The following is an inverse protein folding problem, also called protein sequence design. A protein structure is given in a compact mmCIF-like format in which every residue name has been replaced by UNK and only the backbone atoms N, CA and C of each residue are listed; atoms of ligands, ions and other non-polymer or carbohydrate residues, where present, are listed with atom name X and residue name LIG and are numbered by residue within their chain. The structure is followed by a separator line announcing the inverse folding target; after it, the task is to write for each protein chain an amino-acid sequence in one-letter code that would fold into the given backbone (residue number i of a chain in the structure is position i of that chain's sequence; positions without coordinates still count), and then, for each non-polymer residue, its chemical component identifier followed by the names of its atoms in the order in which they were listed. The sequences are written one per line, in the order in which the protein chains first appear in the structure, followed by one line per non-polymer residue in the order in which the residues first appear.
data_IF_794688700794
#
_entry.id   IF_794688700794
#
_cell.length_a   1.000
_cell.length_b   1.000
_cell.length_c   1.000
_cell.angle_alpha   90.00
_cell.angle_beta   90.00
_cell.angle_gamma   90.00
#
_symmetry.space_group_name_H-M   'P 1'
#
loop_
_entity.id
_entity.type
_entity.pdbx_description
1 polymer ?
#
# COMPACT_ATOMS: atom_id res chain seq x y z
N UNK A 1 0.14 3.61 3.79
CA UNK A 1 0.39 2.94 2.32
C UNK A 1 1.69 3.46 1.81
N UNK A 2 2.76 2.28 1.69
CA UNK A 2 3.74 1.82 1.51
C UNK A 2 3.73 1.22 -0.13
N UNK A 3 4.70 1.99 -1.01
CA UNK A 3 5.20 1.66 -2.15
C UNK A 3 6.40 1.60 -2.26
N UNK A 4 7.10 0.84 -3.69
CA UNK A 4 8.33 1.01 -4.20
C UNK A 4 8.26 2.16 -4.79
N UNK A 5 9.65 2.57 -5.53
CA UNK A 5 10.10 3.26 -6.84
C UNK A 5 9.58 2.33 -7.87
N UNK A 6 8.48 3.73 -8.74
CA UNK A 6 7.28 3.42 -9.96
C UNK A 6 6.12 2.32 -10.27
N UNK A 7 6.03 1.94 -8.66
CA UNK A 7 4.86 1.22 -8.33
C UNK A 7 3.67 1.81 -8.80
N UNK A 8 3.21 2.69 -9.08
CA UNK A 8 2.08 3.64 -8.92
C UNK A 8 1.90 4.42 -7.82
N UNK A 9 2.48 4.18 -6.45
CA UNK A 9 1.63 4.80 -5.19
C UNK A 9 1.71 6.18 -5.28
N UNK A 10 2.74 6.88 -5.94
CA UNK A 10 2.02 8.50 -5.92
C UNK A 10 1.01 8.71 -6.88
N UNK A 11 1.00 8.30 -8.04
CA UNK A 11 -0.42 8.69 -9.06
C UNK A 11 -1.66 7.83 -8.06
N UNK A 12 -1.39 6.58 -7.21
CA UNK A 12 -2.83 6.16 -6.48
C UNK A 12 -3.10 7.42 -5.30
N UNK A 13 -1.95 7.65 -4.40
CA UNK A 13 -2.00 8.69 -3.35
C UNK A 13 -3.13 10.22 -4.11
N UNK A 14 -2.53 10.47 -5.38
CA UNK A 14 -3.01 11.50 -5.99
C UNK A 14 -4.50 11.71 -5.91
N UNK A 15 -5.28 10.55 -6.44
CA UNK A 15 -6.53 9.77 -6.22
C UNK A 15 -6.77 9.67 -4.98
N UNK A 16 -6.41 9.46 -4.02
CA UNK A 16 -7.03 9.62 -2.52
C UNK A 16 -7.41 11.16 -2.21
N UNK A 17 -6.12 12.04 -2.59
CA UNK A 17 -6.11 13.28 -2.20
C UNK A 17 -6.91 14.46 -2.94
N UNK A 18 -7.60 15.33 -1.89
CA UNK A 18 -8.32 16.23 -2.53
C UNK A 18 -8.11 17.19 -3.36
N UNK A 19 -8.79 17.87 -4.78
CA UNK A 19 -8.41 18.04 -5.82
C UNK A 19 -7.47 19.51 -5.69
N UNK A 20 -7.65 20.30 -4.29
CA UNK A 20 -6.58 20.98 -3.83
C UNK A 20 -5.41 20.65 -3.43
N UNK A 21 -4.73 19.41 -3.32
CA UNK A 21 -3.64 19.01 -3.15
C UNK A 21 -2.59 18.63 -4.26
N UNK A 22 -3.59 17.71 -5.42
CA UNK A 22 -2.87 17.11 -6.24
C UNK A 22 -1.31 17.85 -6.61
N UNK A 23 -1.44 18.98 -6.47
CA UNK A 23 -0.03 19.64 -7.64
C UNK A 23 0.86 19.92 -6.13
N UNK A 24 0.85 19.91 -4.91
CA UNK A 24 1.33 20.01 -3.94
C UNK A 24 2.53 19.00 -3.18
N UNK A 25 2.15 17.92 -4.10
CA UNK A 25 3.12 16.67 -2.87
C UNK A 25 4.53 16.76 -3.88
N UNK A 26 5.55 17.12 -3.01
CA UNK A 26 6.85 16.78 -3.88
C UNK A 26 6.67 15.47 -4.14
N UNK A 27 7.71 15.11 -4.86
CA UNK A 27 8.60 14.00 -6.02
C UNK A 27 9.07 13.01 -4.64
N UNK A 28 9.92 14.24 -3.71
CA UNK A 28 11.22 13.71 -2.83
C UNK A 28 10.31 13.62 -0.97
N UNK A 29 9.39 13.71 -1.16
CA UNK A 29 8.89 13.89 0.67
C UNK A 29 8.50 12.35 1.09
N UNK A 30 9.52 11.91 2.33
CA UNK A 30 9.86 11.05 2.58
C UNK A 30 8.81 10.16 3.47
N UNK A 31 7.41 11.16 3.79
CA UNK A 31 6.27 11.27 4.32
C UNK A 31 5.20 12.11 3.86
N UNK A 32 4.04 10.99 3.43
CA UNK A 32 2.89 12.68 3.18
C UNK A 32 1.54 12.09 3.87
N UNK A 33 1.16 12.82 4.74
CA UNK A 33 -0.10 12.42 5.63
C UNK A 33 -1.41 13.20 4.64
N UNK A 34 -1.96 12.99 3.95
CA UNK A 34 -3.76 12.68 3.14
C UNK A 34 -4.84 12.45 4.20
N UNK A 35 -5.48 14.02 4.98
CA UNK A 35 -6.77 12.90 4.86
C UNK A 35 -7.72 12.81 3.84
N UNK A 36 -8.22 11.80 3.44
CA UNK A 36 -8.83 11.00 2.29
C UNK A 36 -10.83 11.04 2.54
N UNK A 37 -10.72 10.92 3.59
CA UNK A 37 -12.47 11.36 3.47
C UNK A 37 -12.65 11.42 5.42
N UNK A 38 -13.60 11.63 5.90
CA UNK A 38 -13.77 12.63 6.65
C UNK A 38 -13.53 12.00 8.14
N UNK A 39 -13.62 10.87 7.91
CA UNK A 39 -12.56 9.67 9.15
C UNK A 39 -11.50 8.97 9.16
N UNK A 40 -11.00 8.99 7.54
CA UNK A 40 -9.77 8.37 7.30
C UNK A 40 -8.61 8.88 7.01
N UNK A 41 -7.35 8.55 7.65
CA UNK A 41 -6.24 9.21 7.43
C UNK A 41 -5.04 8.15 6.58
N UNK A 42 -4.60 8.50 5.83
CA UNK A 42 -3.45 7.62 4.54
C UNK A 42 -2.49 8.53 4.98
N UNK A 43 -1.40 8.29 5.58
CA UNK A 43 -0.14 8.21 5.41
C UNK A 43 0.85 7.54 4.14
N UNK A 44 1.31 8.59 3.38
CA UNK A 44 2.12 7.72 1.91
C UNK A 44 3.62 7.36 2.67
N UNK A 45 4.60 6.61 2.72
CA UNK A 45 5.51 6.38 2.64
C UNK A 45 6.22 5.71 1.89
N UNK A 46 7.84 6.36 1.26
CA UNK A 46 8.28 5.52 0.26
C UNK A 46 9.28 4.44 0.88
N UNK A 47 9.05 3.37 0.52
CA UNK A 47 10.29 2.27 0.96
C UNK A 47 11.76 2.71 0.33
N UNK A 48 11.91 3.51 -0.76
CA UNK A 48 13.02 3.13 -1.72
C UNK A 48 14.10 4.47 -0.87
N UNK A 49 13.58 5.17 0.16
CA UNK A 49 14.30 6.15 1.09
C UNK A 49 14.43 6.04 2.25
N UNK A 50 13.52 5.28 2.35
CA UNK A 50 13.46 4.97 4.21
C UNK A 50 14.38 3.80 4.37
N UNK A 51 15.37 4.24 4.76
CA UNK A 51 16.27 3.07 5.75
C UNK A 51 15.24 2.67 7.06
N UNK A 52 14.55 1.48 7.11
CA UNK A 52 13.49 1.40 7.99
C UNK A 52 13.27 1.83 9.67
N UNK A 53 12.72 2.88 9.45
CA UNK A 53 12.72 3.38 10.83
C UNK A 53 11.96 2.54 11.49
N UNK A 54 12.43 1.35 12.38
CA UNK A 54 11.67 0.76 12.55
C UNK A 54 10.46 1.19 13.89
N UNK A 55 11.24 2.07 14.83
CA UNK A 55 10.97 3.21 15.46
C UNK A 55 10.14 4.19 15.41
N UNK A 56 9.66 4.71 14.02
CA UNK A 56 9.08 5.26 13.61
C UNK A 56 7.89 5.11 12.93
N UNK A 57 7.94 3.88 12.39
CA UNK A 57 6.95 2.78 11.75
C UNK A 57 5.80 2.20 13.45
N UNK A 58 6.93 1.50 14.16
CA UNK A 58 6.18 1.29 15.37
C UNK A 58 4.93 2.12 16.41
N UNK A 59 5.56 3.19 16.14
CA UNK A 59 4.36 4.59 16.72
C UNK A 59 3.62 4.85 15.71
N UNK A 60 3.96 4.78 14.45
CA UNK A 60 2.55 4.85 13.77
C UNK A 60 1.50 3.55 13.77
N UNK A 61 2.15 2.28 14.46
CA UNK A 61 0.94 1.20 13.88
C UNK A 61 0.54 1.17 15.25
N UNK A 62 1.04 1.97 16.32
CA UNK A 62 0.30 2.26 17.67
C UNK A 62 -1.10 2.15 18.11
N UNK A 63 -1.22 3.36 16.44
CA UNK A 63 -3.00 3.58 16.96
C UNK A 63 -4.19 3.01 16.63
N UNK A 64 -4.95 2.79 17.41
CA UNK A 64 -6.27 2.07 16.89
C UNK A 64 -6.63 1.49 15.66
N UNK A 65 -6.90 0.76 15.36
CA UNK A 65 -7.34 0.54 13.35
C UNK A 65 -6.77 1.43 12.61
N UNK A 66 -5.66 1.08 12.74
CA UNK A 66 -4.32 1.24 11.27
C UNK A 66 -4.26 0.00 10.49
N UNK A 67 -4.16 0.06 9.25
CA UNK A 67 -4.48 -0.65 8.39
C UNK A 67 -3.15 -0.24 7.18
N UNK A 68 -2.59 -1.26 6.81
CA UNK A 68 -1.97 -1.14 5.89
C UNK A 68 -2.36 -1.67 4.42
N UNK A 69 -1.63 -0.21 3.86
CA UNK A 69 -1.66 -0.02 2.22
C UNK A 69 -0.12 -0.47 1.72
N UNK A 70 -0.45 -1.78 0.56
CA UNK A 70 1.02 -2.07 0.03
C UNK A 70 0.83 -2.33 -1.42
N UNK A 71 1.57 -0.95 -2.13
CA UNK A 71 1.25 -0.79 -3.53
C UNK A 71 2.40 -1.78 -4.07
N UNK A 72 1.90 -2.38 -5.18
CA UNK A 72 2.53 -3.43 -6.18
C UNK A 72 2.43 -2.95 -7.54
N UNK A 73 3.69 -3.03 -8.30
CA UNK A 73 3.62 -3.29 -10.18
C UNK A 73 3.28 -4.84 -10.07
N UNK A 74 2.44 -4.50 -11.16
CA UNK A 74 2.29 -6.32 -11.66
C UNK A 74 2.81 -6.99 -12.42
N UNK A 75 3.23 -5.77 -13.03
CA UNK A 75 4.54 -6.46 -14.00
C UNK A 75 6.09 -6.90 -13.19
N UNK A 76 6.36 -5.84 -12.20
CA UNK A 76 7.59 -6.41 -11.38
C UNK A 76 7.31 -6.46 -10.29
N UNK A 77 7.42 -7.73 -9.94
CA UNK A 77 7.36 -8.07 -8.83
C UNK A 77 8.87 -8.80 -8.49
N UNK A 78 9.62 -8.27 -7.70
CA UNK A 78 11.47 -7.76 -7.54
C UNK A 78 11.33 -8.94 -5.87
N UNK A 79 12.33 -9.50 -5.80
CA UNK A 79 12.44 -10.62 -4.94
C UNK A 79 12.52 -10.10 -3.54
N UNK A 80 13.36 -8.87 -3.12
CA UNK A 80 13.24 -8.08 -2.11
C UNK A 80 11.67 -7.20 -1.68
N UNK A 81 10.51 -7.07 -2.40
CA UNK A 81 9.33 -7.21 -2.04
C UNK A 81 8.81 -7.93 -0.64
N UNK A 82 9.29 -9.24 -0.90
CA UNK A 82 8.86 -10.05 0.33
C UNK A 82 9.76 -10.03 1.69
N UNK A 83 10.73 -9.45 1.63
CA UNK A 83 11.41 -8.98 2.56
C UNK A 83 11.28 -7.96 2.83
N UNK A 84 10.92 -7.06 2.15
CA UNK A 84 10.24 -5.87 2.99
C UNK A 84 8.93 -5.88 3.53
N UNK A 85 7.90 -6.97 2.73
CA UNK A 85 7.00 -7.30 3.62
C UNK A 85 7.05 -8.17 5.11
N UNK A 86 7.67 -8.74 4.88
CA UNK A 86 7.63 -9.49 6.09
C UNK A 86 8.10 -8.66 7.40
N UNK A 87 9.69 -8.01 6.92
CA UNK A 87 9.99 -6.75 8.04
C UNK A 87 9.11 -6.11 8.47
N UNK A 88 7.65 -5.35 7.82
CA UNK A 88 6.54 -4.63 8.22
C UNK A 88 5.85 -5.35 9.23
N UNK A 89 5.37 -6.54 8.81
CA UNK A 89 4.41 -7.25 9.32
C UNK A 89 4.80 -7.66 10.76
N UNK A 90 5.80 -8.09 10.91
CA UNK A 90 6.84 -8.18 12.18
C UNK A 90 6.83 -7.07 13.44
N UNK A 91 6.86 -5.81 12.79
CA UNK A 91 6.65 -4.99 13.45
C UNK A 91 5.30 -4.36 13.90
N UNK A 92 4.10 -5.05 13.27
CA UNK A 92 2.96 -4.36 13.64
C UNK A 92 2.27 -4.97 14.14
N UNK A 93 0.84 -5.12 15.23
CA UNK A 93 0.42 -5.87 15.90
C UNK A 93 -0.62 -6.31 15.28
N UNK A 94 -0.54 -7.21 14.86
CA UNK A 94 -1.51 -8.52 13.78
C UNK A 94 -2.67 -8.53 14.10
N UNK A 95 -3.50 -8.88 15.20
CA UNK A 95 -4.39 -8.83 16.06
C UNK A 95 -5.46 -7.42 15.55
N UNK A 96 -5.16 -6.26 15.29
CA UNK A 96 -6.37 -5.37 14.49
C UNK A 96 -5.89 -5.06 13.46
N UNK A 97 -4.90 -5.77 12.48
CA UNK A 97 -4.10 -4.84 11.18
C UNK A 97 -4.85 -5.75 9.80
N UNK A 98 -5.03 -4.90 9.22
CA UNK A 98 -5.01 -5.44 7.86
C UNK A 98 -4.52 -5.44 6.85
N UNK A 99 -4.13 -5.63 6.08
CA UNK A 99 -2.86 -6.14 5.02
C UNK A 99 -4.12 -5.78 3.52
N UNK A 100 -3.92 -4.84 2.64
CA UNK A 100 -4.53 -4.62 1.22
C UNK A 100 -3.05 -4.16 0.45
N UNK A 101 -3.34 -5.46 -0.48
CA UNK A 101 -2.47 -5.26 -1.57
C UNK A 101 -2.86 -4.74 -2.69
N UNK A 102 -2.58 -3.37 -3.48
CA UNK A 102 -2.72 -3.15 -4.72
C UNK A 102 -1.88 -3.39 -5.60
N UNK A 103 -2.60 -4.29 -6.42
CA UNK A 103 -1.85 -4.41 -7.37
C UNK A 103 -2.24 -3.23 -8.89
N UNK A 104 -1.22 -2.72 -8.89
CA UNK A 104 -1.55 -1.57 -10.29
C UNK A 104 -0.86 -2.32 -11.45
N UNK A 105 -0.79 -0.95 -12.55
CA UNK A 105 -0.66 -1.44 -13.73
C UNK A 105 -1.17 -2.58 -14.54
N UNK A 106 -2.11 -3.19 -14.52
CA UNK A 106 -2.85 -4.24 -14.54
C UNK A 106 -3.47 -4.03 -16.35
N UNK A 107 -3.32 -2.43 -16.59
CA UNK A 107 -3.32 -2.44 -18.34
C UNK A 107 -2.21 -2.68 -18.82
N UNK A 108 -1.14 -3.19 -18.41
CA UNK A 108 -0.01 -3.38 -19.00
C UNK A 108 0.22 -5.23 -19.49
N UNK A 109 0.67 -5.22 -20.87
CA UNK A 109 0.95 -6.40 -21.23
C UNK A 109 2.27 -6.98 -20.06
N UNK A 110 2.00 -8.59 -19.88
CA UNK A 110 2.42 -9.10 -18.43
C UNK A 110 2.49 -8.85 -17.23
N UNK A 111 1.00 -7.66 -16.73
CA UNK A 111 0.68 -8.14 -15.86
C UNK A 111 0.13 -9.42 -15.27
N UNK A 112 0.91 -9.94 -13.77
CA UNK A 112 0.64 -10.96 -12.90
C UNK A 112 -0.86 -10.98 -12.65
N UNK A 113 -1.30 -12.21 -12.21
CA UNK A 113 -2.72 -12.36 -11.39
C UNK A 113 -2.36 -12.36 -10.14
N UNK A 114 -3.77 -12.34 -9.51
CA UNK A 114 -4.06 -12.63 -8.02
C UNK A 114 -3.12 -13.80 -7.60
N UNK A 115 -3.67 -14.92 -7.95
CA UNK A 115 -2.94 -16.30 -8.15
C UNK A 115 -1.64 -16.17 -7.90
N UNK A 116 -0.62 -15.62 -8.78
CA UNK A 116 0.83 -15.64 -8.80
C UNK A 116 1.45 -14.94 -8.36
N UNK A 117 0.92 -13.75 -7.37
CA UNK A 117 1.09 -13.26 -6.24
C UNK A 117 1.46 -13.42 -5.44
N UNK A 118 -0.01 -14.21 -4.95
CA UNK A 118 -0.04 -15.08 -3.92
C UNK A 118 0.79 -16.22 -3.61
N UNK A 119 1.32 -16.91 -4.84
CA UNK A 119 2.38 -18.08 -5.16
C UNK A 119 3.21 -17.14 -4.88
N UNK A 120 3.78 -16.10 -5.88
CA UNK A 120 5.23 -15.51 -5.65
C UNK A 120 5.72 -15.25 -4.03
N UNK A 121 4.74 -14.42 -4.01
CA UNK A 121 4.89 -13.26 -2.28
C UNK A 121 4.41 -14.27 -1.67
N UNK A 122 4.16 -15.75 -1.48
CA UNK A 122 3.91 -16.74 -0.51
C UNK A 122 3.34 -16.01 0.59
N UNK A 123 1.84 -15.28 0.31
CA UNK A 123 1.24 -14.83 1.18
C UNK A 123 0.43 -15.63 1.91
N UNK A 124 0.03 -16.53 1.75
CA UNK A 124 -0.62 -18.01 2.58
C UNK A 124 0.33 -17.88 3.74
N UNK A 125 0.92 -17.73 4.17
CA UNK A 125 1.87 -17.85 5.27
C UNK A 125 1.91 -16.81 5.95
N UNK A 126 1.12 -15.48 5.73
CA UNK A 126 1.17 -14.43 6.57
C UNK A 126 -0.31 -14.55 7.69
N UNK A 127 -0.27 -14.22 8.71
CA UNK A 127 -1.21 -14.53 9.62
C UNK A 127 -1.58 -13.44 9.67
N UNK A 128 -2.18 -12.43 8.82
CA UNK A 128 -2.88 -11.37 8.80
C UNK A 128 -3.45 -11.16 7.62
N UNK A 129 -4.98 -10.67 7.73
CA UNK A 129 -6.04 -10.54 6.79
C UNK A 129 -5.55 -9.67 5.83
N UNK A 130 -5.29 -10.43 4.89
CA UNK A 130 -4.89 -9.82 3.43
C UNK A 130 -6.18 -9.76 2.12
N UNK A 131 -6.02 -8.99 1.45
CA UNK A 131 -6.70 -9.13 0.21
C UNK A 131 -5.43 -8.11 -1.01
N UNK A 132 -6.04 -8.80 -2.17
CA UNK A 132 -5.48 -8.52 -3.42
C UNK A 132 -6.01 -7.80 -3.91
N UNK A 133 -6.27 -6.23 -4.02
CA UNK A 133 -6.85 -5.56 -5.37
C UNK A 133 -6.43 -4.74 -6.23
N UNK A 134 -6.97 -5.62 -7.48
CA UNK A 134 -6.10 -4.99 -8.69
C UNK A 134 -6.68 -3.77 -8.97
N UNK A 135 -6.11 -2.98 -9.44
CA UNK A 135 -6.52 -1.39 -9.61
C UNK A 135 -5.60 -0.70 -10.77
N UNK A 136 -5.82 0.16 -11.17
CA UNK A 136 -5.44 0.91 -12.18
C UNK A 136 -5.06 2.60 -11.65
N UNK A 137 -3.60 2.89 -11.56
CA UNK A 137 -3.42 4.07 -10.67
C UNK A 137 -3.88 5.56 -11.51
N UNK A 138 -4.01 5.48 -12.97
CA UNK A 138 -4.64 6.24 -13.66
C UNK A 138 -6.03 6.32 -13.61
N UNK A 139 -6.62 5.40 -13.67
CA UNK A 139 -7.99 5.70 -14.07
C UNK A 139 -8.80 5.68 -12.81
N UNK A 140 -8.07 5.10 -11.89
CA UNK A 140 -8.69 4.93 -10.62
C UNK A 140 -9.79 4.08 -10.13
N UNK A 141 -9.82 3.01 -10.72
CA UNK A 141 -10.41 2.17 -11.04
C UNK A 141 -10.03 1.03 -9.79
N UNK A 142 -10.43 0.36 -9.01
CA UNK A 142 -10.12 -0.62 -8.17
C UNK A 142 -9.92 -0.11 -6.69
N UNK A 143 -9.89 1.45 -6.94
CA UNK A 143 -9.07 1.80 -5.57
C UNK A 143 -9.91 1.79 -4.30
N UNK A 144 -11.38 2.20 -5.08
CA UNK A 144 -12.49 2.13 -4.20
C UNK A 144 -12.59 1.17 -3.29
N UNK A 145 -12.82 0.18 -4.06
CA UNK A 145 -13.25 -1.06 -3.82
C UNK A 145 -12.22 -1.71 -2.93
N UNK A 146 -10.83 -1.86 -2.87
CA UNK A 146 -9.96 -2.06 -1.62
C UNK A 146 -9.63 -0.99 -0.61
N UNK A 147 -10.64 0.32 -0.39
CA UNK A 147 -10.64 1.02 0.25
C UNK A 147 -11.96 0.92 1.23
N UNK A 148 -13.07 0.43 0.75
CA UNK A 148 -14.22 0.18 1.25
C UNK A 148 -13.98 -1.62 1.68
N UNK A 149 -13.23 -2.44 1.22
CA UNK A 149 -12.76 -3.96 2.33
C UNK A 149 -12.15 -3.64 3.58
N UNK A 150 -11.29 -2.52 3.43
CA UNK A 150 -10.96 -1.99 4.58
C UNK A 150 -11.45 -1.57 5.58
N UNK A 151 -12.55 -0.42 5.36
CA UNK A 151 -13.76 -0.06 6.26
C UNK A 151 -14.68 -1.15 7.06
N UNK A 152 -14.61 -2.56 6.08
CA UNK A 152 -15.71 -3.30 7.13
C UNK A 152 -14.84 -4.13 8.00
N UNK A 153 -15.73 -4.01 9.16
CA UNK A 153 -15.69 -4.06 10.32
C UNK A 153 -14.91 -6.09 10.19
#
# INVERSE_FOLDING_TARGET
MLGMRDSGCKTLFQHLSPPKRQDCVPNDSLFDNVIVKRNLTVTRISLCKAQLNIQAYKKLFQKPQTHIIFVIDSTDIQSELRKQLDQIINIIPQQNTKLLLFLTKIDLQGSKTNEEIIDELNLDSLNIQTIIQRCNALTGEGIQQGLDWLKKK
#
